data_IF_942116106543
#
_entry.id   IF_942116106543
#
_cell.length_a   1.000
_cell.length_b   1.000
_cell.length_c   1.000
_cell.angle_alpha   90.00
_cell.angle_beta   90.00
_cell.angle_gamma   90.00
#
_symmetry.space_group_name_H-M   'P 1'
#
loop_
_entity.id
_entity.type
_entity.pdbx_description
1 polymer ?
#
# COMPACT_ATOMS: atom_id res chain seq x y z
N UNK A 1 4.00 -34.61 33.96
CA UNK A 1 4.59 -35.07 33.21
C UNK A 1 3.70 -35.39 31.26
N UNK A 2 4.03 -35.52 30.65
CA UNK A 2 3.71 -34.57 29.44
C UNK A 2 2.31 -34.67 28.41
N UNK A 3 1.57 -33.67 28.45
CA UNK A 3 0.44 -33.42 27.50
C UNK A 3 0.50 -34.20 26.00
N UNK A 4 -0.03 -34.88 25.41
CA UNK A 4 0.18 -34.83 24.15
C UNK A 4 -0.47 -33.76 22.79
N UNK A 5 1.05 -33.54 22.34
CA UNK A 5 0.49 -32.38 21.46
C UNK A 5 0.10 -32.89 20.17
N UNK A 6 -0.22 -34.34 19.87
CA UNK A 6 -0.14 -34.55 18.50
C UNK A 6 -2.18 -34.89 17.89
N UNK A 7 -2.75 -35.05 18.58
CA UNK A 7 -3.94 -34.53 18.28
C UNK A 7 -4.86 -33.80 17.49
N UNK A 8 -3.94 -32.17 17.28
CA UNK A 8 -4.52 -30.99 16.69
C UNK A 8 -4.14 -30.75 15.33
N UNK A 9 -2.89 -31.60 14.81
CA UNK A 9 -2.53 -31.82 13.26
C UNK A 9 -3.28 -32.05 12.60
N UNK A 10 -4.23 -33.21 12.37
CA UNK A 10 -5.51 -33.92 11.46
C UNK A 10 -6.71 -32.31 10.81
N UNK A 11 -7.11 -31.42 11.64
CA UNK A 11 -8.04 -30.43 11.66
C UNK A 11 -7.86 -29.35 10.87
N UNK A 12 -6.77 -29.39 10.96
CA UNK A 12 -6.63 -27.67 9.94
C UNK A 12 -6.12 -27.42 8.30
N UNK A 13 -6.26 -28.92 7.93
CA UNK A 13 -6.20 -28.57 6.52
C UNK A 13 -7.71 -28.24 5.12
N UNK A 14 -8.57 -27.74 6.18
CA UNK A 14 -9.50 -27.39 5.06
C UNK A 14 -10.31 -26.05 5.42
N UNK A 15 -9.42 -25.03 6.41
CA UNK A 15 -10.06 -23.64 6.80
C UNK A 15 -9.79 -22.34 6.28
N UNK A 16 -10.28 -21.62 5.07
CA UNK A 16 -10.73 -20.19 5.34
C UNK A 16 -9.27 -20.07 4.38
N UNK A 17 -9.50 -20.12 3.25
CA UNK A 17 -9.17 -19.06 2.06
C UNK A 17 -10.43 -18.11 1.94
N UNK A 18 -10.35 -17.26 3.42
CA UNK A 18 -11.54 -16.29 3.33
C UNK A 18 -11.81 -15.41 2.03
N UNK A 19 -12.67 -15.65 1.48
CA UNK A 19 -13.06 -15.10 0.22
C UNK A 19 -13.44 -13.19 0.75
N UNK A 20 -12.83 -12.40 1.00
CA UNK A 20 -13.47 -11.23 1.54
C UNK A 20 -14.23 -10.61 0.62
N UNK A 21 -15.49 -11.12 0.81
CA UNK A 21 -16.72 -10.54 0.07
C UNK A 21 -16.89 -9.48 0.39
N UNK A 22 -17.19 -8.21 -0.42
CA UNK A 22 -17.57 -7.15 -0.32
C UNK A 22 -18.22 -6.34 0.79
N UNK A 23 -19.40 -7.08 0.80
CA UNK A 23 -20.41 -7.12 1.73
C UNK A 23 -20.02 -6.85 3.53
N UNK A 24 -19.04 -8.02 3.70
CA UNK A 24 -18.46 -8.14 5.09
C UNK A 24 -17.64 -7.02 4.96
N UNK A 25 -16.85 -6.66 4.59
CA UNK A 25 -15.92 -5.69 4.41
C UNK A 25 -16.57 -4.42 4.61
N UNK A 26 -17.38 -4.03 3.89
CA UNK A 26 -18.40 -2.99 4.39
C UNK A 26 -18.88 -2.23 5.86
N UNK A 27 -19.85 -3.98 5.90
CA UNK A 27 -20.26 -3.99 7.21
C UNK A 27 -18.93 -4.49 8.36
N UNK A 28 -17.84 -4.36 8.57
CA UNK A 28 -16.94 -4.57 9.45
C UNK A 28 -15.89 -3.15 9.26
N UNK A 29 -16.27 -2.38 7.79
CA UNK A 29 -15.85 -0.83 7.74
C UNK A 29 -16.70 0.07 8.94
N UNK A 30 -17.93 0.15 8.50
CA UNK A 30 -19.22 0.86 9.39
C UNK A 30 -18.94 0.59 10.89
N UNK A 31 -19.24 -0.96 10.99
CA UNK A 31 -18.79 -0.81 12.67
C UNK A 31 -17.57 -1.03 13.08
N UNK A 32 -16.93 -1.06 12.61
CA UNK A 32 -15.43 -0.19 13.08
C UNK A 32 -15.08 1.38 13.17
N UNK A 33 -15.58 1.92 12.35
CA UNK A 33 -15.79 3.51 12.49
C UNK A 33 -16.81 4.14 12.88
N UNK A 34 -17.95 3.21 13.83
CA UNK A 34 -18.88 3.72 14.94
C UNK A 34 -18.00 3.82 15.86
N UNK A 35 -17.21 2.71 16.38
CA UNK A 35 -16.44 2.74 17.24
C UNK A 35 -15.16 3.80 17.33
N UNK A 36 -14.21 3.42 16.36
CA UNK A 36 -13.60 4.88 16.08
C UNK A 36 -14.37 6.02 16.69
N UNK A 37 -15.43 6.34 16.13
CA UNK A 37 -15.70 8.18 16.26
C UNK A 37 -15.88 8.37 17.61
N UNK A 38 -16.18 6.84 18.80
CA UNK A 38 -16.18 7.21 19.99
C UNK A 38 -15.40 7.08 20.68
N UNK A 39 -13.88 7.08 20.19
CA UNK A 39 -12.64 7.81 20.59
C UNK A 39 -12.56 8.59 20.75
N UNK A 40 -12.29 9.53 22.38
CA UNK A 40 -12.31 11.16 22.51
C UNK A 40 -10.59 11.47 21.94
N UNK A 41 -10.20 10.81 20.78
CA UNK A 41 -8.97 11.34 20.01
C UNK A 41 -9.77 12.11 18.43
N UNK A 42 -9.56 13.19 18.76
CA UNK A 42 -9.53 14.42 17.55
C UNK A 42 -9.12 14.07 16.25
N UNK A 43 -7.96 12.98 16.42
CA UNK A 43 -7.31 12.86 14.89
C UNK A 43 -7.99 11.50 14.39
N UNK A 44 -8.31 10.76 15.56
CA UNK A 44 -9.05 9.00 15.08
C UNK A 44 -10.36 9.57 14.31
N UNK A 45 -10.56 10.70 14.91
CA UNK A 45 -12.19 11.24 14.15
C UNK A 45 -11.77 11.54 13.04
N UNK A 46 -11.09 12.24 12.46
CA UNK A 46 -10.76 13.32 11.44
C UNK A 46 -10.21 12.10 10.09
N UNK A 47 -9.76 10.99 10.56
CA UNK A 47 -9.18 9.76 9.63
C UNK A 47 -10.60 8.58 9.77
N UNK A 48 -11.04 8.80 10.66
CA UNK A 48 -12.32 8.17 10.51
C UNK A 48 -13.47 8.88 9.14
N UNK A 49 -13.81 10.28 9.51
CA UNK A 49 -14.51 11.11 8.45
C UNK A 49 -13.98 10.99 6.80
N UNK A 50 -11.95 10.67 6.38
CA UNK A 50 -11.90 10.39 5.53
C UNK A 50 -12.23 9.00 5.11
N UNK A 51 -11.81 7.84 5.47
CA UNK A 51 -12.20 6.39 5.39
C UNK A 51 -13.77 6.58 5.19
N UNK A 52 -15.01 7.35 5.53
CA UNK A 52 -16.28 7.29 5.11
C UNK A 52 -16.39 8.10 4.20
N UNK A 53 -15.65 8.69 3.41
CA UNK A 53 -15.73 9.87 2.18
C UNK A 53 -15.52 8.81 1.43
N UNK A 54 -14.50 8.22 1.27
CA UNK A 54 -13.12 7.37 0.24
C UNK A 54 -13.96 5.48 0.78
N UNK A 55 -15.21 5.57 1.57
CA UNK A 55 -15.27 4.23 1.57
C UNK A 55 -15.95 3.19 0.41
N UNK A 56 -16.44 4.19 -0.84
CA UNK A 56 -17.09 3.39 -2.16
C UNK A 56 -15.40 3.03 -2.93
N UNK A 57 -14.92 4.03 -2.87
CA UNK A 57 -13.58 3.95 -3.50
C UNK A 57 -12.44 2.48 -2.81
N UNK A 58 -12.53 2.53 -1.74
CA UNK A 58 -11.96 1.40 -0.77
C UNK A 58 -12.64 0.20 -1.04
N UNK A 59 -14.09 -0.12 -0.99
CA UNK A 59 -14.81 -0.99 -1.43
C UNK A 59 -14.26 -1.89 -3.22
N UNK A 60 -14.16 -0.71 -4.09
CA UNK A 60 -13.85 -1.36 -5.11
C UNK A 60 -12.75 -2.32 -5.26
N UNK A 61 -11.89 -2.15 -4.14
CA UNK A 61 -10.90 -3.13 -4.44
C UNK A 61 -10.51 -4.30 -3.71
N UNK A 62 -11.97 -4.51 -2.96
CA UNK A 62 -12.45 -5.75 -2.84
C UNK A 62 -13.65 -6.36 -3.66
N UNK A 63 -13.94 -5.52 -4.76
CA UNK A 63 -14.72 -5.73 -5.80
C UNK A 63 -13.61 -6.34 -6.96
N UNK A 64 -12.53 -5.88 -7.05
CA UNK A 64 -11.32 -6.01 -7.98
C UNK A 64 -10.79 -7.09 -7.28
N UNK A 65 -11.05 -7.89 -6.20
CA UNK A 65 -10.27 -9.40 -5.78
C UNK A 65 -9.18 -9.39 -5.31
N UNK A 66 -8.18 -7.74 -4.99
CA UNK A 66 -6.84 -7.78 -4.89
C UNK A 66 -6.42 -7.72 -6.53
N UNK A 67 -6.73 -7.08 -7.50
CA UNK A 67 -6.17 -7.58 -8.78
C UNK A 67 -5.62 -6.25 -8.67
N UNK A 68 -5.05 -5.11 -7.71
CA UNK A 68 -3.84 -4.30 -7.60
C UNK A 68 -3.09 -4.28 -6.13
N UNK A 69 -1.88 -4.73 -6.61
CA UNK A 69 -0.96 -5.28 -5.96
C UNK A 69 -0.15 -3.93 -4.88
N UNK A 70 -0.43 -3.41 -3.83
CA UNK A 70 0.11 -2.34 -2.82
C UNK A 70 1.57 -2.64 -3.39
N UNK A 71 2.40 -3.73 -3.29
CA UNK A 71 4.22 -3.54 -2.91
C UNK A 71 4.19 -2.69 -4.46
N UNK A 72 3.91 -2.89 -5.86
CA UNK A 72 4.04 -2.22 -6.81
C UNK A 72 4.10 -0.91 -6.81
N UNK A 73 3.25 -0.28 -6.08
CA UNK A 73 2.88 1.07 -5.89
C UNK A 73 3.91 1.73 -4.96
N UNK A 74 3.96 1.31 -3.96
CA UNK A 74 5.14 1.32 -2.69
C UNK A 74 6.09 1.24 -3.18
N UNK A 75 6.43 0.16 -4.38
CA UNK A 75 7.98 0.22 -4.84
C UNK A 75 8.35 1.42 -5.69
N UNK A 76 7.20 1.86 -6.40
CA UNK A 76 7.15 2.98 -7.58
C UNK A 76 7.55 4.29 -6.61
N UNK A 77 6.68 4.38 -5.49
CA UNK A 77 7.16 5.48 -4.20
C UNK A 77 8.23 5.86 -3.87
N UNK A 78 8.83 4.46 -3.53
CA UNK A 78 10.11 4.81 -2.77
C UNK A 78 11.08 5.11 -4.18
N UNK A 79 11.45 4.59 -5.33
CA UNK A 79 12.30 5.35 -6.42
C UNK A 79 11.21 6.47 -6.67
N UNK A 80 10.47 7.12 -6.52
CA UNK A 80 10.18 8.35 -7.32
C UNK A 80 10.90 9.39 -5.63
N UNK A 81 10.79 9.32 -4.81
CA UNK A 81 11.18 9.41 -3.49
C UNK A 81 12.75 9.67 -3.73
N UNK A 82 13.45 8.49 -4.08
CA UNK A 82 14.89 8.87 -4.02
C UNK A 82 15.30 9.55 -5.30
N UNK A 83 14.74 9.30 -6.58
CA UNK A 83 15.07 10.38 -7.43
C UNK A 83 15.18 11.90 -7.26
N UNK A 84 13.44 11.97 -6.39
CA UNK A 84 13.57 13.68 -5.76
C UNK A 84 14.66 14.06 -4.90
N UNK A 85 14.78 13.09 -4.45
CA UNK A 85 16.21 12.90 -2.95
C UNK A 85 17.57 13.65 -3.72
N UNK A 86 18.15 12.74 -4.63
CA UNK A 86 18.76 13.07 -5.51
C UNK A 86 18.92 14.04 -6.08
N UNK A 87 17.62 14.18 -6.66
CA UNK A 87 17.66 15.92 -7.17
C UNK A 87 17.52 17.10 -6.57
N UNK A 88 17.41 16.96 -5.17
CA UNK A 88 17.20 18.56 -4.29
C UNK A 88 18.38 19.14 -4.62
N UNK A 89 19.57 19.14 -5.05
CA UNK A 89 20.62 19.86 -5.57
C UNK A 89 20.98 20.29 -6.76
N UNK A 90 19.51 20.53 -7.99
CA UNK A 90 19.19 20.67 -8.69
C UNK A 90 18.44 22.23 -8.73
N UNK A 91 18.45 23.21 -9.34
CA UNK A 91 17.86 24.57 -9.18
C UNK A 91 16.70 24.61 -9.83
N UNK A 92 16.72 23.46 -11.06
CA UNK A 92 15.38 23.55 -12.27
C UNK A 92 14.63 22.32 -11.91
N UNK A 93 13.05 22.70 -12.20
CA UNK A 93 12.13 21.53 -12.26
C UNK A 93 12.49 20.67 -13.45
N UNK A 94 12.67 20.94 -14.35
CA UNK A 94 13.02 20.33 -15.68
C UNK A 94 14.09 19.20 -15.46
N UNK A 95 14.92 19.62 -14.41
CA UNK A 95 16.05 18.46 -14.32
C UNK A 95 15.55 17.44 -13.06
N UNK A 96 14.57 17.81 -12.37
CA UNK A 96 14.36 16.55 -11.85
C UNK A 96 13.24 15.44 -12.88
N UNK A 97 12.74 16.20 -13.64
CA UNK A 97 11.56 15.37 -14.81
C UNK A 97 12.45 14.57 -15.77
N UNK A 98 13.15 15.28 -15.80
CA UNK A 98 14.21 14.35 -16.91
C UNK A 98 14.83 12.78 -16.10
N UNK A 99 15.41 13.53 -14.53
CA UNK A 99 16.26 12.40 -13.99
C UNK A 99 14.89 11.39 -13.40
N UNK A 100 13.42 12.10 -13.54
CA UNK A 100 12.47 10.96 -13.46
C UNK A 100 12.67 9.91 -14.51
N UNK A 101 12.56 10.29 -15.84
CA UNK A 101 12.31 9.96 -17.32
C UNK A 101 13.51 8.63 -17.46
N UNK A 102 14.43 9.18 -16.86
CA UNK A 102 15.57 7.90 -16.74
C UNK A 102 15.59 6.91 -16.14
N UNK A 103 15.35 6.84 -14.73
CA UNK A 103 14.94 5.74 -13.83
C UNK A 103 13.77 5.27 -13.56
N UNK A 104 12.62 5.78 -14.13
CA UNK A 104 11.67 4.84 -14.53
C UNK A 104 11.66 4.49 -15.93
N UNK A 105 11.71 5.31 -16.71
CA UNK A 105 11.67 4.95 -18.67
C UNK A 105 12.80 4.37 -19.22
N UNK A 106 13.65 4.03 -18.36
CA UNK A 106 15.13 3.55 -18.98
C UNK A 106 15.29 4.03 -20.44
N UNK A 107 15.52 5.37 -20.15
CA UNK A 107 15.77 6.30 -21.41
C UNK A 107 17.45 6.06 -21.82
N UNK A 108 18.26 5.71 -22.44
CA UNK A 108 19.16 5.89 -23.14
C UNK A 108 19.81 6.93 -23.15
N UNK A 109 21.08 6.90 -22.05
CA UNK A 109 21.99 7.84 -21.34
C UNK A 109 22.92 8.33 -22.84
N UNK A 110 23.42 9.18 -22.76
CA UNK A 110 24.68 9.59 -23.38
C UNK A 110 25.63 9.12 -23.29
N UNK A 111 26.32 8.60 -24.20
CA UNK A 111 27.85 7.86 -23.67
C UNK A 111 28.95 9.07 -22.81
N UNK A 112 28.67 8.47 -21.74
CA UNK A 112 29.41 9.17 -20.60
C UNK A 112 31.43 9.04 -21.31
N UNK A 113 31.97 10.07 -21.36
CA UNK A 113 33.44 10.04 -21.84
C UNK A 113 34.26 10.08 -20.26
N UNK A 114 33.70 9.77 -19.32
CA UNK A 114 34.71 9.10 -17.89
C UNK A 114 33.34 8.42 -17.12
N UNK A 115 33.94 7.34 -16.70
CA UNK A 115 33.33 6.41 -15.69
C UNK A 115 34.25 6.87 -14.40
N UNK A 116 33.33 6.86 -13.31
CA UNK A 116 34.28 6.81 -11.71
C UNK A 116 33.84 5.33 -11.42
N UNK A 117 34.82 5.36 -11.19
CA UNK A 117 35.45 3.60 -10.41
C UNK A 117 35.20 3.53 -8.90
#
# INVERSE_FOLDING_TARGET
>A
MPIPYQRIASLTTGSTKRRLRPYWAEWYLKKWSTRAMRSRLDPMKKFVGTIRRHQPLILNWFKAKKAYSSGVVEGLNRKVNLVTRKAYGFRSYEVLEIALFHTMGDLPEPEATHRFC
#
